data_IF_598314556782
#
_entry.id   IF_598314556782
#
_cell.length_a   1.000
_cell.length_b   1.000
_cell.length_c   1.000
_cell.angle_alpha   90.00
_cell.angle_beta   90.00
_cell.angle_gamma   90.00
#
_symmetry.space_group_name_H-M   'P 1'
#
loop_
_entity.id
_entity.type
_entity.pdbx_description
1 polymer ?
#
# COMPACT_ATOMS: atom_id res chain seq x y z
N UNK A 1 26.02 -7.67 -10.63
CA UNK A 1 25.05 -7.28 -10.42
C UNK A 1 24.40 -6.38 -8.90
N UNK A 2 24.44 -5.01 -9.23
CA UNK A 2 24.19 -4.41 -8.14
C UNK A 2 22.57 -4.46 -7.70
N UNK A 3 22.55 -5.25 -6.63
CA UNK A 3 20.82 -5.13 -5.92
C UNK A 3 20.61 -3.48 -6.24
N UNK A 4 20.32 -3.00 -6.95
CA UNK A 4 19.73 -1.74 -6.48
C UNK A 4 18.52 -1.99 -5.48
N UNK A 5 18.83 -1.23 -4.21
CA UNK A 5 18.20 -0.77 -2.70
C UNK A 5 17.26 -0.18 -3.29
N UNK A 6 16.38 -0.83 -4.33
CA UNK A 6 14.85 -0.27 -4.44
C UNK A 6 13.86 0.17 -2.85
N UNK A 7 14.15 1.02 -2.81
CA UNK A 7 13.52 1.58 -1.94
C UNK A 7 11.93 1.18 -1.35
N UNK A 8 11.48 0.64 -0.71
CA UNK A 8 9.99 0.49 -0.80
C UNK A 8 9.11 1.72 -0.82
N UNK A 9 8.45 2.13 -1.74
CA UNK A 9 7.52 2.29 -2.04
C UNK A 9 6.42 3.07 -1.61
N UNK A 10 6.16 3.05 0.07
CA UNK A 10 4.77 2.81 0.71
C UNK A 10 3.91 4.05 0.27
N UNK A 11 2.85 3.51 0.32
CA UNK A 11 1.74 4.15 -0.06
C UNK A 11 0.90 4.52 1.20
N UNK A 12 1.01 5.44 1.70
CA UNK A 12 0.65 6.08 3.24
C UNK A 12 -1.19 6.24 3.33
N UNK A 13 -2.10 6.45 4.37
CA UNK A 13 -3.01 6.72 4.26
C UNK A 13 -3.36 8.17 4.00
N UNK A 14 -2.40 9.33 4.21
CA UNK A 14 -2.02 10.88 4.31
C UNK A 14 -2.37 10.97 2.23
N UNK A 15 -1.56 9.98 1.95
CA UNK A 15 -1.50 10.26 0.20
C UNK A 15 -2.54 10.20 -0.52
N UNK A 16 -3.30 8.82 0.17
CA UNK A 16 -4.72 8.52 -0.60
C UNK A 16 -5.72 9.21 0.08
N UNK A 17 -5.66 9.71 1.57
CA UNK A 17 -6.61 10.88 1.54
C UNK A 17 -6.32 12.40 0.56
N UNK A 18 -5.09 12.66 0.51
CA UNK A 18 -4.83 13.91 -0.11
C UNK A 18 -5.45 13.28 -1.86
N UNK A 19 -5.06 11.95 -2.38
CA UNK A 19 -5.85 12.29 -3.63
C UNK A 19 -6.68 11.95 -4.39
N UNK A 20 -7.11 11.41 -3.17
CA UNK A 20 -8.26 11.18 -3.38
C UNK A 20 -9.56 11.61 -2.95
N UNK A 21 -9.15 12.59 -1.88
CA UNK A 21 -10.59 13.71 -1.45
C UNK A 21 -10.90 12.85 -0.29
N UNK A 22 -10.80 11.52 -0.01
CA UNK A 22 -11.41 11.03 1.48
C UNK A 22 -10.72 10.83 2.32
N UNK A 23 -12.12 10.67 3.69
CA UNK A 23 -11.93 10.41 4.96
C UNK A 23 -10.77 9.86 5.49
N UNK A 24 -10.46 9.97 6.56
CA UNK A 24 -9.16 8.74 6.78
C UNK A 24 -9.27 7.75 7.16
N UNK A 25 -10.45 7.37 7.51
CA UNK A 25 -11.41 6.08 7.83
C UNK A 25 -11.50 5.65 6.18
N UNK A 26 -12.37 5.97 5.29
CA UNK A 26 -12.22 5.71 3.99
C UNK A 26 -10.91 5.36 3.36
N UNK A 27 -10.09 6.19 3.93
CA UNK A 27 -8.50 5.79 3.19
C UNK A 27 -8.12 4.84 3.62
N UNK A 28 -8.43 4.41 4.95
CA UNK A 28 -8.25 2.84 5.73
C UNK A 28 -8.69 2.04 5.11
N UNK A 29 -9.74 2.19 4.61
CA UNK A 29 -10.93 1.25 4.28
C UNK A 29 -9.84 0.44 2.65
N UNK A 30 -9.71 1.88 2.19
CA UNK A 30 -9.32 1.35 0.56
C UNK A 30 -8.06 0.77 0.69
N UNK A 31 -7.19 1.03 1.77
CA UNK A 31 -5.71 0.31 2.09
C UNK A 31 -6.01 -1.31 2.01
N UNK A 32 -7.02 -2.16 2.95
CA UNK A 32 -7.40 -2.90 3.33
C UNK A 32 -7.62 -3.81 2.39
N UNK A 33 -8.83 -2.77 1.69
CA UNK A 33 -8.97 -3.89 0.56
C UNK A 33 -7.97 -3.97 -0.48
N UNK A 34 -7.30 -2.78 -0.79
CA UNK A 34 -6.00 -3.54 -1.79
C UNK A 34 -5.02 -4.11 -1.22
N UNK A 35 -5.46 -4.52 0.22
CA UNK A 35 -3.78 -4.84 0.39
C UNK A 35 -4.63 -6.37 0.53
N UNK A 36 -5.88 -6.74 0.73
CA UNK A 36 -6.47 -7.91 0.71
C UNK A 36 -6.61 -8.97 -0.56
N UNK A 37 -6.66 -7.97 -1.75
CA UNK A 37 -6.51 -8.22 -3.04
C UNK A 37 -5.20 -8.63 -3.30
N UNK A 38 -4.39 -8.32 -2.89
CA UNK A 38 -2.89 -8.30 -3.52
C UNK A 38 -2.31 -9.17 -2.66
N UNK A 39 -2.52 -9.69 -1.20
CA UNK A 39 -2.46 -11.19 -0.91
C UNK A 39 -3.07 -12.12 -1.26
N UNK A 40 -4.33 -12.12 -1.78
CA UNK A 40 -4.71 -13.29 -2.30
C UNK A 40 -3.98 -13.58 -3.66
N UNK A 41 -3.60 -12.78 -4.27
CA UNK A 41 -2.48 -13.02 -6.17
C UNK A 41 -1.14 -13.20 -5.51
N UNK A 42 -0.68 -12.90 -4.38
CA UNK A 42 0.74 -13.30 -4.12
C UNK A 42 0.65 -13.26 -3.03
N UNK A 43 0.91 -14.17 -2.25
CA UNK A 43 1.05 -14.63 -0.44
C UNK A 43 2.70 -13.79 0.53
N UNK A 44 3.07 -13.38 -0.78
CA UNK A 44 4.57 -13.25 0.16
C UNK A 44 4.18 -11.91 -0.05
N UNK A 45 3.67 -11.21 -0.01
CA UNK A 45 3.37 -9.70 -0.12
C UNK A 45 3.37 -8.87 1.42
N UNK A 46 4.03 -8.23 1.83
CA UNK A 46 4.34 -7.62 3.05
C UNK A 46 3.37 -6.68 3.28
N UNK A 47 2.53 -6.50 4.23
CA UNK A 47 1.50 -5.48 4.27
C UNK A 47 1.46 -4.82 5.38
N UNK A 48 2.12 -3.29 5.85
CA UNK A 48 1.99 -2.76 7.32
C UNK A 48 0.59 -2.35 7.29
N UNK A 49 0.19 -1.75 8.72
CA UNK A 49 -0.59 -0.95 8.65
C UNK A 49 -0.93 0.34 8.75
N UNK A 50 -2.03 0.38 7.86
CA UNK A 50 -2.08 1.91 6.86
C UNK A 50 -0.94 2.07 5.68
N UNK A 51 -0.08 1.16 5.29
CA UNK A 51 0.72 1.63 4.30
C UNK A 51 0.94 -0.12 3.07
N UNK A 52 0.54 0.11 2.06
CA UNK A 52 1.12 -0.88 1.07
C UNK A 52 2.09 -0.51 0.44
N UNK A 53 2.79 -1.62 0.35
CA UNK A 53 4.13 -2.09 -0.50
C UNK A 53 3.77 -1.59 -2.17
N UNK A 54 4.44 -0.72 -2.69
CA UNK A 54 4.61 -0.42 -4.12
C UNK A 54 5.78 -1.80 -4.90
N UNK A 55 5.34 -2.55 -5.62
CA UNK A 55 6.07 -3.37 -6.08
C UNK A 55 5.86 -3.01 -7.48
N UNK A 56 6.72 -2.38 -8.29
CA UNK A 56 6.52 -2.31 -9.85
C UNK A 56 7.06 -3.80 -10.49
#
# INVERSE_FOLDING_TARGET
MEITKTKPMYVGVDEVCADWGVSRSKGYAIIKQLSDQMKTENPKLLTMAGKINRFY
#
